data_IF_364655406293
#
_entry.id   IF_364655406293
#
_cell.length_a   1.000
_cell.length_b   1.000
_cell.length_c   1.000
_cell.angle_alpha   90.00
_cell.angle_beta   90.00
_cell.angle_gamma   90.00
#
_symmetry.space_group_name_H-M   'P 1'
#
loop_
_entity.id
_entity.type
_entity.pdbx_description
1 polymer ?
#
# COMPACT_ATOMS: atom_id res chain seq x y z
N UNK A 1 -4.43 -0.71 -7.19
CA UNK A 1 -3.91 -2.30 -7.07
C UNK A 1 -5.32 -2.51 -6.20
N UNK A 2 -6.77 -2.96 -6.47
CA UNK A 2 -7.91 -3.73 -5.55
C UNK A 2 -8.01 -4.86 -6.11
N UNK A 3 -7.48 -5.63 -7.14
CA UNK A 3 -7.61 -6.94 -7.35
C UNK A 3 -7.10 -8.21 -6.50
N UNK A 4 -6.22 -8.03 -5.04
CA UNK A 4 -5.71 -8.74 -4.11
C UNK A 4 -4.60 -9.85 -5.00
N UNK A 5 -4.13 -9.00 -5.98
CA UNK A 5 -2.69 -9.81 -6.50
C UNK A 5 -1.72 -9.25 -6.78
N UNK A 6 -0.38 -9.20 -7.17
CA UNK A 6 1.05 -8.35 -7.23
C UNK A 6 1.54 -9.43 -8.70
N UNK A 7 2.17 -8.31 -9.40
CA UNK A 7 3.20 -9.27 -10.33
C UNK A 7 4.60 -9.42 -9.77
N UNK A 8 4.96 -10.62 -9.75
CA UNK A 8 6.45 -11.16 -8.64
C UNK A 8 7.31 -10.81 -10.23
N UNK A 9 8.56 -10.33 -10.20
CA UNK A 9 9.50 -10.32 -10.73
C UNK A 9 9.98 -11.14 -11.95
N UNK A 10 9.57 -12.63 -11.97
CA UNK A 10 9.76 -13.74 -12.59
C UNK A 10 8.17 -13.36 -14.04
N UNK A 11 6.91 -12.46 -13.48
CA UNK A 11 6.07 -12.35 -14.35
C UNK A 11 5.29 -13.01 -13.62
N UNK A 12 5.27 -13.89 -12.46
CA UNK A 12 4.32 -15.33 -11.92
C UNK A 12 2.95 -13.69 -11.39
N UNK A 13 1.69 -13.70 -11.26
CA UNK A 13 0.68 -13.58 -10.65
C UNK A 13 0.40 -14.03 -9.38
N UNK A 14 0.87 -13.37 -8.14
CA UNK A 14 0.79 -14.12 -6.69
C UNK A 14 -0.26 -13.26 -6.48
N UNK A 15 -1.14 -14.12 -5.41
CA UNK A 15 -2.36 -13.40 -4.72
C UNK A 15 -2.09 -13.36 -3.01
N UNK A 16 -2.68 -11.97 -3.00
CA UNK A 16 -2.13 -11.46 -1.60
C UNK A 16 -3.23 -11.08 -0.92
N UNK A 17 -3.07 -11.36 0.64
CA UNK A 17 -4.18 -10.77 1.66
C UNK A 17 -3.45 -9.79 2.18
N UNK A 18 -3.87 -8.27 1.79
CA UNK A 18 -2.82 -7.31 2.39
C UNK A 18 -3.91 -6.44 3.34
N UNK A 19 -3.45 -6.86 4.52
CA UNK A 19 -4.47 -5.94 5.56
C UNK A 19 -3.96 -4.30 6.32
N UNK A 20 -2.64 -4.45 6.00
CA UNK A 20 -1.88 -3.27 6.31
C UNK A 20 -0.73 -3.19 4.77
N UNK A 21 -0.20 -1.83 4.90
CA UNK A 21 1.14 -1.83 3.62
C UNK A 21 2.07 -0.95 5.10
N UNK A 22 3.53 -1.81 4.77
CA UNK A 22 4.49 -0.94 5.56
C UNK A 22 5.31 -0.24 4.77
N UNK A 23 5.55 1.36 5.25
CA UNK A 23 6.23 1.97 4.68
C UNK A 23 7.54 2.60 5.41
N UNK A 24 7.65 3.50 5.02
CA UNK A 24 9.37 4.12 5.24
C UNK A 24 9.36 5.32 5.52
N UNK A 25 9.96 5.79 6.37
CA UNK A 25 9.94 7.11 6.68
C UNK A 25 11.19 7.80 7.38
N UNK A 26 12.22 6.91 6.96
CA UNK A 26 13.69 7.05 7.07
C UNK A 26 14.71 8.21 6.67
N UNK A 27 13.83 9.03 5.48
CA UNK A 27 14.06 10.02 4.41
C UNK A 27 12.97 10.89 4.23
N UNK A 28 13.22 12.30 4.17
CA UNK A 28 12.48 13.23 2.88
C UNK A 28 11.83 12.12 2.33
N UNK A 29 12.47 11.51 1.58
CA UNK A 29 12.32 11.18 -0.17
C UNK A 29 11.29 9.67 0.38
N UNK A 30 10.99 9.30 1.79
CA UNK A 30 10.24 7.78 1.52
C UNK A 30 9.06 8.38 2.58
N UNK A 31 9.16 9.57 2.91
CA UNK A 31 8.00 10.37 3.93
C UNK A 31 7.31 11.08 2.64
N UNK A 32 7.72 11.54 1.45
CA UNK A 32 7.03 11.88 0.40
C UNK A 32 6.63 10.88 -0.61
N UNK A 33 6.96 9.27 -0.61
CA UNK A 33 6.72 8.41 -1.12
C UNK A 33 5.02 7.52 -0.53
N UNK A 34 4.84 8.23 0.83
CA UNK A 34 4.43 7.51 1.73
C UNK A 34 2.92 8.43 1.82
N UNK A 35 3.17 9.64 1.39
CA UNK A 35 2.44 10.82 0.76
C UNK A 35 1.07 10.66 -0.20
N UNK A 36 2.37 9.71 -1.68
CA UNK A 36 1.80 9.63 -2.67
C UNK A 36 1.24 8.47 -2.85
N UNK A 37 1.22 7.83 -1.38
CA UNK A 37 1.06 5.97 -1.44
C UNK A 37 -0.33 6.59 -0.73
N UNK A 38 -0.92 7.21 -0.29
CA UNK A 38 -1.83 7.72 0.66
C UNK A 38 -3.05 8.34 -0.03
N UNK A 39 -2.59 9.13 -0.93
CA UNK A 39 -3.27 10.26 -1.77
C UNK A 39 -3.66 9.25 -2.60
N UNK A 40 -3.03 8.24 -3.65
CA UNK A 40 -3.38 7.28 -4.42
C UNK A 40 -4.49 6.60 -4.38
N UNK A 41 -4.37 6.21 -2.75
CA UNK A 41 -5.23 5.13 -2.28
C UNK A 41 -6.69 5.63 -2.32
N UNK A 42 -6.44 7.11 -1.49
CA UNK A 42 -8.01 7.12 -1.43
C UNK A 42 -8.65 8.31 -2.52
N UNK A 43 -7.96 8.25 -3.58
CA UNK A 43 -8.22 8.72 -4.97
C UNK A 43 -9.10 7.52 -5.55
N UNK A 44 -8.44 6.26 -5.44
CA UNK A 44 -8.83 4.58 -5.76
C UNK A 44 -9.87 4.84 -5.00
N UNK A 45 -10.58 5.29 -3.97
CA UNK A 45 -11.87 5.41 -3.05
C UNK A 45 -11.77 4.04 -1.88
N UNK A 46 -10.30 3.92 -1.22
CA UNK A 46 -9.29 2.99 -0.37
C UNK A 46 -9.75 4.36 0.98
N UNK A 47 -10.14 3.74 2.00
CA UNK A 47 -10.45 4.56 3.19
C UNK A 47 -9.23 3.51 3.93
N UNK A 48 -8.31 4.84 4.62
CA UNK A 48 -7.30 4.32 5.68
C UNK A 48 -7.08 4.62 6.94
N UNK A 49 -7.44 3.54 7.60
CA UNK A 49 -7.29 3.38 8.97
C UNK A 49 -6.38 2.57 9.85
N UNK A 50 -6.41 2.76 11.09
CA UNK A 50 -5.79 1.60 11.83
C UNK A 50 -6.41 0.46 11.80
N UNK A 51 -5.42 -0.82 10.86
CA UNK A 51 -6.06 -2.17 11.53
C UNK A 51 -6.65 -2.83 12.82
N UNK A 52 -5.81 -2.18 13.18
CA UNK A 52 -6.12 -2.55 15.09
C UNK A 52 -7.31 -2.09 15.84
N UNK A 53 -7.93 -2.74 16.69
CA UNK A 53 -8.45 -2.05 18.30
C UNK A 53 -7.12 -1.16 18.47
N UNK A 54 -7.58 -0.13 19.42
CA UNK A 54 -7.11 0.69 20.16
C UNK A 54 -7.05 0.12 21.90
#
# INVERSE_FOLDING_TARGET
MLDGTVVAIDGTVVPIAADSVCVHGDSPAAVAMAHAIRERLIADGVTVRAFTAA
#
